data_IF_622884975586
#
_entry.id   IF_622884975586
#
_cell.length_a   1.000
_cell.length_b   1.000
_cell.length_c   1.000
_cell.angle_alpha   90.00
_cell.angle_beta   90.00
_cell.angle_gamma   90.00
#
_symmetry.space_group_name_H-M   'P 1'
#
loop_
_entity.id
_entity.type
_entity.pdbx_description
1 polymer ?
#
# COMPACT_ATOMS: atom_id res chain seq x y z
N UNK A 1 -2.99 -20.82 -4.93
CA UNK A 1 -4.49 -20.15 -4.72
C UNK A 1 -4.07 -19.01 -4.19
N UNK A 2 -2.68 -18.22 -3.46
CA UNK A 2 -2.73 -17.33 -3.05
C UNK A 2 -2.44 -15.91 -4.41
N UNK A 3 -1.41 -15.87 -5.73
CA UNK A 3 -1.54 -15.81 -6.61
C UNK A 3 -3.38 -15.13 -7.51
N UNK A 4 -4.18 -16.00 -7.02
CA UNK A 4 -5.42 -15.33 -7.23
C UNK A 4 -6.31 -14.93 -6.27
N UNK A 5 -5.98 -14.97 -4.94
CA UNK A 5 -6.54 -13.84 -4.11
C UNK A 5 -5.71 -13.09 -4.17
N UNK A 6 -4.76 -12.93 -4.76
CA UNK A 6 -3.75 -11.52 -5.25
C UNK A 6 -4.56 -10.82 -5.85
N UNK A 7 -4.70 -11.35 -7.01
CA UNK A 7 -5.35 -10.89 -8.62
C UNK A 7 -7.19 -10.38 -7.87
N UNK A 8 -7.96 -11.28 -7.16
CA UNK A 8 -9.05 -11.01 -6.93
C UNK A 8 -8.94 -9.89 -6.03
N UNK A 9 -8.15 -9.69 -4.82
CA UNK A 9 -7.61 -8.25 -4.27
C UNK A 9 -7.15 -6.90 -5.12
N UNK A 10 -6.30 -7.44 -5.71
CA UNK A 10 -5.98 -6.18 -6.69
C UNK A 10 -7.05 -5.65 -7.45
N UNK A 11 -7.66 -6.22 -7.96
CA UNK A 11 -8.87 -5.85 -8.87
C UNK A 11 -10.09 -5.24 -7.74
N UNK A 12 -10.13 -5.60 -6.89
CA UNK A 12 -11.65 -5.02 -6.12
C UNK A 12 -10.72 -3.80 -5.13
N UNK A 13 -9.36 -3.61 -5.29
CA UNK A 13 -8.75 -2.45 -4.58
C UNK A 13 -8.36 -1.36 -5.81
N UNK A 14 -8.47 -1.49 -6.23
CA UNK A 14 -8.60 -0.89 -8.04
C UNK A 14 -9.81 -0.03 -8.18
N UNK A 15 -10.55 -1.27 -8.51
CA UNK A 15 -12.29 -0.47 -8.50
C UNK A 15 -12.57 0.31 -7.17
N UNK A 16 -12.36 -0.08 -6.47
CA UNK A 16 -12.97 1.02 -5.07
C UNK A 16 -12.03 2.15 -4.93
N UNK A 17 -10.86 2.34 -5.77
CA UNK A 17 -9.69 3.92 -5.95
C UNK A 17 -9.20 3.47 -3.80
N UNK A 18 -8.71 2.58 -3.49
CA UNK A 18 -8.64 2.22 -2.31
C UNK A 18 -6.82 3.20 -2.43
N UNK A 19 -6.50 2.79 -2.83
CA UNK A 19 -5.04 3.27 -3.90
C UNK A 19 -4.67 4.33 -4.10
N UNK A 20 -3.87 5.63 -3.24
CA UNK A 20 -3.86 6.71 -3.79
C UNK A 20 -3.06 7.04 -5.26
N UNK A 21 -3.48 7.57 -5.82
CA UNK A 21 -2.63 8.22 -7.23
C UNK A 21 -1.07 8.18 -6.96
N UNK A 22 -0.50 9.08 -5.88
CA UNK A 22 0.95 8.92 -5.06
C UNK A 22 1.90 7.81 -5.17
N UNK A 23 0.75 6.43 -4.63
CA UNK A 23 1.61 5.11 -4.58
C UNK A 23 2.05 4.93 -5.57
N UNK A 24 3.25 4.00 -5.46
CA UNK A 24 4.44 3.85 -6.62
C UNK A 24 4.27 2.30 -6.47
N UNK A 25 4.93 1.73 -4.67
CA UNK A 25 5.23 0.94 -4.56
C UNK A 25 4.03 0.06 -4.78
N UNK A 26 4.42 -1.34 -5.32
CA UNK A 26 3.14 -2.63 -5.25
C UNK A 26 2.06 -2.07 -6.28
N UNK A 27 2.05 -1.36 -7.02
CA UNK A 27 1.29 -0.96 -8.05
C UNK A 27 1.35 -0.95 -9.46
N UNK A 28 0.58 -1.91 -10.10
CA UNK A 28 0.62 -2.14 -11.79
C UNK A 28 1.26 -0.81 -12.24
N UNK A 29 1.89 -1.11 -12.93
CA UNK A 29 2.71 0.38 -13.98
C UNK A 29 3.62 1.34 -13.35
N UNK A 30 3.89 1.22 -12.18
CA UNK A 30 4.42 2.00 -11.56
C UNK A 30 5.31 1.59 -10.98
N UNK A 31 6.78 2.40 -11.27
CA UNK A 31 8.28 1.83 -10.51
C UNK A 31 8.64 2.96 -9.77
N UNK A 32 10.21 2.35 -9.27
CA UNK A 32 11.17 3.55 -8.08
C UNK A 32 11.08 4.52 -9.11
N UNK A 33 11.53 4.37 -10.48
CA UNK A 33 11.53 5.78 -11.13
C UNK A 33 10.41 6.49 -11.19
N UNK A 34 9.31 5.81 -11.67
CA UNK A 34 7.97 6.83 -12.09
C UNK A 34 7.92 7.92 -10.30
N UNK A 35 8.25 7.15 -9.55
CA UNK A 35 7.85 8.04 -8.35
C UNK A 35 8.96 9.03 -8.01
N UNK A 36 10.10 8.82 -8.18
CA UNK A 36 11.35 9.98 -8.30
C UNK A 36 10.67 10.64 -9.39
N UNK A 37 10.49 10.39 -10.69
CA UNK A 37 10.20 11.38 -11.48
C UNK A 37 9.22 12.14 -10.86
N UNK A 38 7.84 11.12 -10.48
CA UNK A 38 6.97 12.09 -10.06
C UNK A 38 6.82 13.25 -8.75
N UNK A 39 7.73 12.62 -7.85
CA UNK A 39 8.73 13.64 -7.03
C UNK A 39 9.46 14.99 -7.18
N UNK A 40 9.79 14.58 -7.94
CA UNK A 40 11.02 15.66 -8.92
C UNK A 40 10.30 16.94 -9.17
N UNK A 41 9.26 16.05 -10.35
CA UNK A 41 8.25 17.06 -11.03
C UNK A 41 7.29 18.42 -9.86
N UNK A 42 7.05 17.62 -8.99
CA UNK A 42 6.08 18.11 -7.89
C UNK A 42 7.16 19.00 -6.98
N UNK A 43 8.45 19.27 -7.00
CA UNK A 43 9.29 20.11 -6.29
C UNK A 43 9.56 20.69 -6.87
N UNK A 44 9.66 20.82 -8.24
CA UNK A 44 10.71 21.58 -9.00
C UNK A 44 9.02 22.65 -9.32
N UNK A 45 8.17 22.05 -9.12
CA UNK A 45 7.19 22.97 -9.86
C UNK A 45 6.76 24.12 -8.85
N UNK A 46 7.09 23.89 -7.48
CA UNK A 46 7.04 24.17 -6.26
C UNK A 46 8.16 25.35 -6.29
N UNK A 47 9.28 25.08 -6.51
CA UNK A 47 10.56 25.95 -6.69
C UNK A 47 10.50 27.01 -7.61
N UNK A 48 9.44 27.04 -8.93
CA UNK A 48 9.86 27.73 -9.50
C UNK A 48 8.61 28.65 -9.80
N UNK A 49 7.40 28.29 -8.87
CA UNK A 49 6.71 29.35 -8.07
C UNK A 49 7.47 30.04 -6.85
N UNK A 50 8.59 30.07 -6.93
CA UNK A 50 9.63 30.80 -5.42
C UNK A 50 9.00 30.15 -3.98
N UNK A 51 8.25 28.95 -3.72
CA UNK A 51 8.07 28.52 -2.87
C UNK A 51 9.35 27.99 -2.17
N UNK A 52 9.68 28.07 -0.57
CA UNK A 52 10.07 26.78 0.16
C UNK A 52 9.56 25.71 0.01
N UNK A 53 10.76 24.62 0.14
CA UNK A 53 10.71 23.47 -0.08
C UNK A 53 10.76 22.42 1.01
N UNK A 54 10.64 21.99 1.84
CA UNK A 54 11.13 20.83 2.68
C UNK A 54 10.57 19.45 2.59
N UNK A 55 11.22 18.35 3.10
CA UNK A 55 11.09 17.09 2.71
C UNK A 55 11.17 15.95 3.80
N UNK A 56 10.04 15.65 4.55
CA UNK A 56 10.29 14.63 5.44
C UNK A 56 9.97 13.04 4.38
N UNK A 57 11.08 12.43 4.83
CA UNK A 57 10.85 11.00 4.84
C UNK A 57 10.80 10.03 5.90
N UNK A 58 10.11 9.21 6.18
CA UNK A 58 9.41 8.48 7.18
C UNK A 58 9.63 6.97 6.24
N UNK A 59 10.39 6.03 7.41
CA UNK A 59 10.55 4.69 7.41
C UNK A 59 10.16 3.31 8.67
N UNK A 60 9.20 2.55 8.04
CA UNK A 60 8.91 1.64 9.39
C UNK A 60 9.66 0.41 9.46
N UNK A 61 10.36 0.83 10.17
CA UNK A 61 11.31 -0.87 10.93
C UNK A 61 10.63 -2.22 10.85
N UNK A 62 10.74 -3.09 9.78
CA UNK A 62 10.20 -4.05 9.98
C UNK A 62 9.12 -4.37 9.71
N UNK A 63 8.38 -3.22 8.83
CA UNK A 63 7.05 -2.87 8.71
C UNK A 63 6.10 -4.62 8.40
N UNK A 64 6.09 -5.46 7.86
CA UNK A 64 5.64 -6.10 7.47
C UNK A 64 5.51 -7.17 8.66
N UNK A 65 6.40 -7.22 9.73
CA UNK A 65 6.70 -8.03 11.05
C UNK A 65 6.09 -7.12 12.39
N UNK A 66 5.62 -6.20 11.88
CA UNK A 66 5.12 -4.78 13.08
C UNK A 66 3.93 -4.56 13.13
N UNK A 67 3.04 -5.26 11.74
CA UNK A 67 1.63 -5.15 11.71
C UNK A 67 0.99 -5.81 12.55
N UNK A 68 -0.11 -5.10 13.20
CA UNK A 68 -1.01 -5.69 13.92
C UNK A 68 -1.92 -6.53 13.15
N UNK A 69 -2.40 -7.92 12.88
CA UNK A 69 -2.95 -8.38 12.14
C UNK A 69 -4.63 -8.23 12.08
N UNK A 70 -4.72 -8.11 13.13
CA UNK A 70 -5.87 -7.24 13.85
C UNK A 70 -6.44 -6.47 13.43
N UNK A 71 -5.33 -5.24 12.98
CA UNK A 71 -5.71 -3.79 12.30
C UNK A 71 -5.65 -3.66 10.84
N UNK A 72 -4.68 -4.65 10.03
CA UNK A 72 -4.63 -5.31 9.00
C UNK A 72 -5.89 -5.60 8.08
N UNK A 73 -6.95 -6.90 9.20
CA UNK A 73 -7.77 -7.51 8.79
C UNK A 73 -9.25 -5.87 9.16
N UNK A 74 -9.20 -5.42 10.11
CA UNK A 74 -10.25 -4.02 10.21
C UNK A 74 -10.26 -3.16 8.84
N UNK A 75 -8.79 -2.99 8.47
CA UNK A 75 -8.49 -1.98 7.39
C UNK A 75 -9.64 -2.34 5.76
N UNK A 76 -8.93 -4.26 5.91
CA UNK A 76 -9.55 -5.04 4.64
C UNK A 76 -11.20 -4.88 4.52
N UNK A 77 -11.68 -5.16 5.92
CA UNK A 77 -12.89 -4.52 5.84
C UNK A 77 -13.60 -3.58 5.59
N UNK A 78 -12.82 -2.48 6.19
CA UNK A 78 -13.15 -1.28 5.85
C UNK A 78 -12.83 -0.66 4.77
N UNK A 79 -11.91 -0.91 3.83
CA UNK A 79 -11.68 -1.21 1.98
C UNK A 79 -12.69 -1.74 1.25
N UNK A 80 -13.88 -2.36 1.73
CA UNK A 80 -14.94 -3.11 1.32
C UNK A 80 -14.99 -3.98 0.78
N UNK A 81 -13.59 -5.10 0.96
CA UNK A 81 -13.02 -5.73 0.38
C UNK A 81 -14.21 -7.34 0.67
N UNK A 82 -14.61 -8.84 -0.31
CA UNK A 82 -15.54 -9.56 -0.24
C UNK A 82 -15.06 -9.97 1.55
N UNK A 83 -16.49 -10.05 2.39
CA UNK A 83 -16.04 -10.73 3.55
C UNK A 83 -14.90 -12.66 3.53
N UNK A 84 -15.29 -13.33 2.50
CA UNK A 84 -14.59 -14.67 2.51
C UNK A 84 -13.34 -13.80 2.05
N UNK A 85 -13.04 -13.56 1.43
CA UNK A 85 -11.76 -12.98 0.99
C UNK A 85 -11.02 -12.44 2.06
N UNK A 86 -11.56 -11.18 3.38
CA UNK A 86 -11.23 -10.80 4.31
C UNK A 86 -11.09 -12.08 5.33
N UNK A 87 -11.87 -13.29 5.46
CA UNK A 87 -11.43 -14.44 6.08
C UNK A 87 -10.20 -15.41 5.64
N UNK A 88 -10.42 -15.51 4.43
CA UNK A 88 -9.13 -15.99 4.07
C UNK A 88 -8.09 -15.55 4.27
N UNK A 89 -7.60 -14.46 4.48
CA UNK A 89 -6.50 -13.69 4.76
C UNK A 89 -6.41 -13.76 6.48
N UNK A 90 -7.35 -13.18 7.05
CA UNK A 90 -7.56 -13.93 8.50
C UNK A 90 -6.89 -15.27 8.69
N UNK A 91 -7.63 -16.47 8.27
CA UNK A 91 -6.80 -17.71 8.20
C UNK A 91 -5.67 -17.87 7.88
N UNK A 92 -4.96 -17.07 6.68
CA UNK A 92 -3.92 -17.12 5.98
C UNK A 92 -2.89 -16.74 7.18
N UNK A 93 -3.14 -15.65 7.98
CA UNK A 93 -2.36 -14.93 8.82
C UNK A 93 -2.51 -15.75 10.24
N UNK A 94 -3.26 -16.33 10.53
CA UNK A 94 -3.54 -17.15 11.55
C UNK A 94 -2.00 -18.17 12.16
N UNK A 95 -2.03 -17.95 13.24
CA UNK A 95 -0.96 -18.89 13.47
C UNK A 95 0.34 -18.87 13.29
N UNK A 96 1.08 -17.69 12.53
CA UNK A 96 2.17 -17.19 11.59
C UNK A 96 2.44 -16.47 12.64
N UNK A 97 3.62 -16.56 13.14
CA UNK A 97 4.53 -15.73 13.79
C UNK A 97 6.05 -15.86 13.05
N UNK A 98 6.31 -14.84 13.24
CA UNK A 98 7.73 -14.59 12.45
C UNK A 98 8.45 -15.06 13.52
N UNK A 99 9.75 -16.04 12.68
CA UNK A 99 11.00 -16.42 13.04
C UNK A 99 11.96 -14.91 13.90
N UNK A 100 12.07 -15.18 15.38
CA UNK A 100 13.21 -14.41 15.55
C UNK A 100 14.50 -14.43 15.46
#
# INVERSE_FOLDING_TARGET
MEQLILGVISKQVEEKKVIRSGQHRFTKGKSCLTNLIAFCDGMTGWVDERRAVDVVYLNFSKAFDTISHNILISKLRKCGLGEWTVRWVENWLNGRAQRL
#
